data_IF_663300727395
#
_entry.id   IF_663300727395
#
_cell.length_a   1.000
_cell.length_b   1.000
_cell.length_c   1.000
_cell.angle_alpha   90.00
_cell.angle_beta   90.00
_cell.angle_gamma   90.00
#
_symmetry.space_group_name_H-M   'P 1'
#
loop_
_entity.id
_entity.type
_entity.pdbx_description
1 polymer ?
#
# COMPACT_ATOMS: atom_id res chain seq x y z
N UNK A 1 11.84 10.36 -3.82
CA UNK A 1 10.61 10.22 -2.62
C UNK A 1 10.94 10.62 -1.17
N UNK A 2 10.34 11.71 -0.53
CA UNK A 2 10.90 11.80 0.82
C UNK A 2 9.27 11.57 1.86
N UNK A 3 9.69 11.73 3.18
CA UNK A 3 8.34 11.22 4.16
C UNK A 3 8.18 12.36 4.96
N UNK A 4 7.24 13.13 5.54
CA UNK A 4 6.59 14.02 6.61
C UNK A 4 5.95 13.28 7.21
N UNK A 5 6.52 12.41 8.56
CA UNK A 5 5.03 11.75 9.41
C UNK A 5 5.44 12.23 10.75
N UNK A 6 4.31 12.67 10.97
CA UNK A 6 3.79 13.51 12.20
C UNK A 6 2.33 13.28 12.41
N UNK A 7 2.18 13.59 13.95
CA UNK A 7 1.04 13.39 14.07
C UNK A 7 -0.25 14.33 13.28
N UNK A 8 0.00 15.56 12.79
CA UNK A 8 -1.25 15.89 12.20
C UNK A 8 -1.43 15.37 11.26
N UNK A 9 -1.27 14.14 10.33
CA UNK A 9 -1.25 13.30 9.89
C UNK A 9 -2.45 11.91 10.25
N UNK A 10 -2.61 11.91 11.67
CA UNK A 10 -3.22 10.71 11.62
C UNK A 10 -4.51 11.29 11.70
N UNK A 11 -5.53 10.35 12.02
CA UNK A 11 -7.12 9.99 11.57
C UNK A 11 -7.79 11.18 12.82
N UNK A 12 -8.35 12.15 11.88
CA UNK A 12 -9.12 12.85 13.28
C UNK A 12 -10.35 12.25 13.34
N UNK A 13 -10.51 11.92 15.10
CA UNK A 13 -11.91 11.12 15.37
C UNK A 13 -12.92 12.11 14.72
N UNK A 14 -14.27 11.16 14.34
CA UNK A 14 -15.56 11.56 13.56
C UNK A 14 -16.47 12.36 14.98
N UNK A 15 -17.35 13.43 14.27
CA UNK A 15 -17.82 14.31 15.38
C UNK A 15 -18.87 13.74 16.37
N UNK A 16 -19.14 12.79 15.36
CA UNK A 16 -20.46 11.87 16.24
C UNK A 16 -20.16 10.51 17.05
N UNK A 17 -20.86 10.84 18.05
CA UNK A 17 -20.16 9.74 19.51
C UNK A 17 -20.54 8.35 18.38
N UNK A 18 -21.79 8.23 17.73
CA UNK A 18 -21.87 7.28 17.92
C UNK A 18 -21.11 6.31 16.73
N UNK A 19 -21.07 7.12 15.65
CA UNK A 19 -19.97 6.49 14.58
C UNK A 19 -18.76 5.78 14.75
N UNK A 20 -18.25 7.41 16.06
CA UNK A 20 -16.91 6.65 16.58
C UNK A 20 -16.64 5.29 17.30
N UNK A 21 -17.89 5.42 18.42
CA UNK A 21 -17.81 4.25 18.99
C UNK A 21 -18.44 2.60 18.08
N UNK A 22 -18.75 2.76 17.02
CA UNK A 22 -19.08 1.59 16.42
C UNK A 22 -17.74 0.90 15.85
N UNK A 23 -16.62 1.92 15.97
CA UNK A 23 -15.06 1.16 15.49
C UNK A 23 -15.04 0.44 16.35
N UNK A 24 -15.41 0.20 17.33
CA UNK A 24 -14.71 -0.25 18.92
C UNK A 24 -16.08 -1.99 18.34
N UNK A 25 -17.43 -1.99 18.04
CA UNK A 25 -18.10 -2.89 18.05
C UNK A 25 -18.17 -3.49 16.86
N UNK A 26 -17.76 -3.21 15.57
CA UNK A 26 -17.13 -3.67 14.38
C UNK A 26 -16.13 -4.44 14.49
N UNK A 27 -14.58 -4.00 15.36
CA UNK A 27 -13.87 -4.98 15.77
C UNK A 27 -14.03 -6.30 16.73
N UNK A 28 -14.90 -5.66 17.83
CA UNK A 28 -15.05 -6.79 18.62
C UNK A 28 -16.22 -8.28 17.70
N UNK A 29 -16.71 -7.73 17.05
CA UNK A 29 -17.89 -8.74 16.34
C UNK A 29 -16.62 -9.31 15.28
N UNK A 30 -15.26 -8.89 14.68
CA UNK A 30 -15.04 -9.65 13.79
C UNK A 30 -13.84 -10.45 14.54
N UNK A 31 -13.43 -10.20 15.57
CA UNK A 31 -12.12 -10.85 16.56
C UNK A 31 -13.12 -12.15 17.14
N UNK A 32 -14.62 -12.13 17.35
CA UNK A 32 -15.49 -13.11 17.73
C UNK A 32 -15.50 -14.01 16.76
N UNK A 33 -15.47 -13.67 15.23
CA UNK A 33 -15.12 -14.49 13.98
C UNK A 33 -13.75 -15.45 13.77
N UNK A 34 -13.05 -14.38 13.79
CA UNK A 34 -11.49 -14.93 13.69
C UNK A 34 -10.78 -14.47 15.05
N UNK A 35 -10.57 -15.74 16.05
CA UNK A 35 -10.16 -15.38 16.86
C UNK A 35 -8.59 -15.39 16.79
N UNK A 36 -7.82 -15.58 15.76
CA UNK A 36 -6.42 -15.24 15.53
C UNK A 36 -5.89 -14.06 15.20
N UNK A 37 -7.43 -13.24 15.11
CA UNK A 37 -7.12 -11.51 14.33
C UNK A 37 -6.36 -10.93 15.50
N UNK A 38 -5.19 -10.21 15.18
CA UNK A 38 -4.26 -9.19 16.24
C UNK A 38 -4.48 -7.62 15.19
N UNK A 39 -4.61 -6.59 16.31
CA UNK A 39 -4.10 -5.54 16.40
C UNK A 39 -3.09 -4.69 15.37
N UNK A 40 -2.24 -4.49 14.42
CA UNK A 40 -0.97 -4.31 14.07
C UNK A 40 -1.45 -2.70 13.40
N UNK A 41 -0.10 -1.76 14.20
CA UNK A 41 0.26 -1.20 13.75
C UNK A 41 0.39 -0.61 12.21
N UNK A 42 -0.28 0.57 11.38
CA UNK A 42 0.41 0.90 9.96
C UNK A 42 0.35 2.50 10.15
N UNK A 43 1.50 2.29 8.68
CA UNK A 43 1.46 3.98 8.76
C UNK A 43 -0.12 4.78 7.62
N UNK A 44 -0.56 5.69 8.21
CA UNK A 44 -1.82 6.37 7.79
C UNK A 44 -1.92 6.76 6.55
N UNK A 45 -1.67 6.89 5.55
CA UNK A 45 -1.82 8.04 4.49
C UNK A 45 -2.73 9.35 4.47
N UNK A 46 -1.76 10.65 5.22
CA UNK A 46 -2.29 11.79 5.27
C UNK A 46 -2.44 12.96 3.94
N UNK A 47 -1.55 12.21 2.87
CA UNK A 47 -1.55 13.14 1.77
C UNK A 47 -0.07 13.30 0.86
N UNK A 48 0.10 13.71 0.00
CA UNK A 48 1.87 14.35 -0.52
C UNK A 48 1.43 15.67 -0.69
N UNK A 49 2.99 16.35 -1.17
CA UNK A 49 3.21 17.75 -2.26
C UNK A 49 3.85 16.56 -2.83
N UNK A 50 3.74 17.39 -3.82
CA UNK A 50 4.27 17.47 -5.52
C UNK A 50 5.46 18.59 -5.55
N UNK A 51 6.73 18.68 -6.41
CA UNK A 51 7.17 20.19 -6.01
C UNK A 51 7.82 19.29 -7.78
N UNK A 52 7.15 19.70 -8.97
CA UNK A 52 7.58 20.26 -10.14
C UNK A 52 8.03 21.69 -9.78
N UNK A 53 9.60 22.14 -10.24
CA UNK A 53 9.78 23.31 -10.24
C UNK A 53 10.38 23.50 -11.42
N UNK A 54 9.27 24.26 -12.27
CA UNK A 54 8.86 24.18 -14.16
C UNK A 54 9.95 25.01 -14.41
N UNK A 55 11.49 25.66 -13.76
CA UNK A 55 12.05 26.70 -14.16
C UNK A 55 13.70 26.04 -13.30
N UNK A 56 14.12 24.81 -12.70
CA UNK A 56 15.19 24.83 -12.16
C UNK A 56 15.67 23.44 -12.44
N UNK A 57 16.88 23.17 -12.60
CA UNK A 57 17.03 21.92 -13.11
C UNK A 57 17.06 20.35 -11.68
N UNK A 58 16.09 20.87 -10.98
CA UNK A 58 15.95 20.03 -9.97
C UNK A 58 14.92 18.39 -10.38
N UNK A 59 15.36 17.24 -10.00
CA UNK A 59 14.60 16.63 -10.16
C UNK A 59 12.98 16.82 -9.34
N UNK A 60 11.98 16.11 -10.26
CA UNK A 60 10.64 16.00 -9.69
C UNK A 60 10.47 15.39 -7.81
N UNK A 61 10.22 16.11 -7.20
CA UNK A 61 9.90 15.28 -5.80
C UNK A 61 8.67 15.70 -5.24
N UNK A 62 8.38 14.38 -4.78
CA UNK A 62 7.23 13.92 -3.79
C UNK A 62 7.80 14.17 -2.60
N UNK A 63 6.43 14.58 -1.31
CA UNK A 63 6.94 14.05 -0.37
C UNK A 63 5.69 13.51 0.25
N UNK A 64 5.76 12.13 0.53
CA UNK A 64 4.54 11.39 1.32
C UNK A 64 3.68 12.23 3.00
N UNK A 65 2.79 12.54 3.08
CA UNK A 65 2.52 13.07 4.21
C UNK A 65 1.91 11.72 5.19
N UNK A 66 2.65 11.38 6.10
CA UNK A 66 2.60 9.83 6.99
C UNK A 66 2.20 10.34 8.23
N UNK A 67 0.67 9.89 9.08
CA UNK A 67 0.45 9.45 10.20
C UNK A 67 0.48 7.79 10.76
N UNK A 68 -0.13 7.70 12.13
CA UNK A 68 -0.14 6.21 12.39
C UNK A 68 -1.68 5.82 12.49
N UNK A 69 -1.62 4.71 12.24
CA UNK A 69 -3.28 4.00 12.21
C UNK A 69 -2.90 2.32 12.78
N UNK A 70 -3.92 1.84 12.82
CA UNK A 70 -4.01 0.34 12.75
C UNK A 70 -4.98 -0.12 12.62
N UNK A 71 -4.75 -1.64 12.28
CA UNK A 71 -5.48 -2.78 11.79
C UNK A 71 -6.94 -2.34 12.31
N UNK A 72 -7.31 -2.45 13.74
CA UNK A 72 -8.65 -2.43 14.24
C UNK A 72 -9.38 -1.17 13.71
N UNK A 73 -8.78 -0.20 13.72
CA UNK A 73 -9.14 1.52 12.92
C UNK A 73 -9.86 0.87 11.91
N UNK A 74 -8.34 0.59 10.90
CA UNK A 74 -9.50 0.12 9.56
C UNK A 74 -10.36 -0.58 9.17
N UNK A 75 -10.26 -1.89 10.13
CA UNK A 75 -11.82 -2.72 10.03
C UNK A 75 -13.07 -1.73 10.40
N UNK A 76 -12.66 -0.74 11.34
CA UNK A 76 -13.96 -0.18 12.11
C UNK A 76 -14.65 1.14 11.31
N UNK A 77 -13.46 1.64 10.52
CA UNK A 77 -13.93 2.55 9.24
C UNK A 77 -13.61 2.45 8.34
N UNK A 78 -12.71 1.52 7.40
CA UNK A 78 -13.02 1.67 6.24
C UNK A 78 -13.31 0.12 5.58
N UNK A 79 -13.20 -0.73 5.87
CA UNK A 79 -14.06 -1.82 6.34
C UNK A 79 -15.58 -2.29 6.59
N UNK A 80 -16.14 -1.29 7.10
CA UNK A 80 -16.97 -0.56 8.08
C UNK A 80 -18.00 -1.02 7.11
N UNK A 81 -19.55 -1.52 7.26
CA UNK A 81 -20.36 -1.11 6.25
C UNK A 81 -21.07 0.26 6.04
N UNK A 82 -20.86 0.96 7.38
CA UNK A 82 -20.86 2.30 7.47
C UNK A 82 -19.79 3.01 6.91
N UNK A 83 -18.72 2.79 6.14
CA UNK A 83 -17.52 3.32 5.76
C UNK A 83 -17.71 4.81 5.22
N UNK A 84 -19.35 4.73 4.46
CA UNK A 84 -18.95 6.26 3.44
C UNK A 84 -19.94 7.26 4.85
N UNK A 85 -20.06 7.21 5.90
CA UNK A 85 -20.51 7.64 6.69
C UNK A 85 -19.48 8.48 7.73
N UNK A 86 -18.10 7.80 7.40
CA UNK A 86 -16.61 8.45 7.75
C UNK A 86 -16.51 9.47 6.77
N UNK A 87 -17.12 9.71 5.26
CA UNK A 87 -16.25 10.50 4.72
C UNK A 87 -17.32 11.97 4.39
N UNK A 88 -16.05 12.88 4.38
CA UNK A 88 -16.32 14.47 4.39
C UNK A 88 -16.88 14.20 3.21
N UNK A 89 -17.65 15.80 2.59
CA UNK A 89 -17.56 16.27 1.41
C UNK A 89 -16.45 16.72 0.96
N UNK A 90 -15.90 16.47 0.16
CA UNK A 90 -14.54 17.38 0.17
C UNK A 90 -14.10 16.75 -1.54
N UNK A 91 -13.54 17.80 -2.61
CA UNK A 91 -12.66 17.53 -3.66
C UNK A 91 -11.43 17.08 -3.41
N UNK A 92 -11.06 17.47 -2.19
CA UNK A 92 -9.51 17.04 -1.81
C UNK A 92 -9.68 15.69 -0.84
N UNK A 93 -8.97 14.50 -1.65
CA UNK A 93 -8.83 13.24 -1.17
C UNK A 93 -8.75 12.99 0.40
N UNK A 94 -7.79 13.49 0.88
CA UNK A 94 -7.01 13.69 2.18
C UNK A 94 -8.22 14.09 3.25
N UNK A 95 -8.82 15.10 3.06
CA UNK A 95 -9.92 15.77 3.56
C UNK A 95 -10.84 14.93 3.70
N UNK A 96 -11.13 14.65 2.79
CA UNK A 96 -12.25 13.72 2.64
C UNK A 96 -12.38 12.50 3.54
N UNK A 97 -11.22 12.06 3.51
CA UNK A 97 -10.59 10.47 3.81
C UNK A 97 -9.81 11.30 5.55
N UNK A 98 -10.57 12.21 6.12
CA UNK A 98 -9.78 12.74 7.32
C UNK A 98 -10.53 11.70 8.45
N UNK A 99 -11.51 11.36 8.32
CA UNK A 99 -11.86 10.06 9.84
C UNK A 99 -11.72 9.05 9.28
N UNK A 100 -11.31 8.16 8.24
CA UNK A 100 -10.86 6.85 7.97
C UNK A 100 -9.38 6.87 8.31
N UNK A 101 -9.41 5.13 8.97
CA UNK A 101 -7.66 4.82 9.23
C UNK A 101 -7.02 5.09 7.84
N UNK A 102 -7.26 5.17 6.38
CA UNK A 102 -6.63 4.82 5.38
C UNK A 102 -5.01 4.28 5.50
N UNK A 103 -4.71 3.14 5.92
CA UNK A 103 -3.99 2.60 6.06
C UNK A 103 -3.07 2.94 4.65
N UNK A 104 -1.79 2.91 4.65
CA UNK A 104 -1.17 3.29 2.95
C UNK A 104 -0.67 1.58 2.89
N UNK A 105 -0.94 1.02 1.88
CA UNK A 105 -0.62 -0.28 1.35
C UNK A 105 0.47 -0.11 -0.03
N UNK A 106 1.40 -1.19 0.32
CA UNK A 106 2.10 -0.94 -1.24
C UNK A 106 2.11 -2.05 -2.00
N UNK A 107 2.69 -1.92 -3.59
CA UNK A 107 2.39 -2.94 -4.67
C UNK A 107 3.66 -2.55 -5.59
N UNK A 108 3.61 -3.83 -6.30
CA UNK A 108 5.51 -3.51 -7.22
C UNK A 108 4.62 -4.05 -8.61
N UNK A 109 4.35 -3.19 -9.53
CA UNK A 109 4.56 -3.91 -10.72
C UNK A 109 5.68 -4.25 -11.10
N UNK A 110 6.03 -5.62 -11.20
CA UNK A 110 7.41 -6.09 -11.53
C UNK A 110 7.76 -6.52 -12.55
N UNK A 111 8.64 -5.71 -14.07
CA UNK A 111 8.65 -6.22 -15.45
C UNK A 111 9.82 -7.30 -15.02
N UNK A 112 9.71 -8.07 -16.16
CA UNK A 112 10.87 -9.53 -16.25
C UNK A 112 11.85 -8.77 -17.58
N UNK A 113 12.54 -9.83 -17.52
CA UNK A 113 13.70 -9.45 -18.85
C UNK A 113 12.96 -9.50 -20.28
N UNK A 114 12.30 -10.64 -20.12
CA UNK A 114 11.42 -10.37 -21.07
C UNK A 114 10.12 -10.14 -21.91
N UNK A 115 10.12 -8.56 -20.93
CA UNK A 115 8.55 -7.67 -21.03
C UNK A 115 7.51 -8.68 -20.57
N UNK A 116 7.18 -9.11 -19.59
CA UNK A 116 6.10 -9.79 -19.28
C UNK A 116 6.33 -8.69 -17.33
N UNK A 117 4.91 -9.14 -16.87
CA UNK A 117 4.32 -8.23 -15.80
C UNK A 117 4.02 -9.35 -14.65
N UNK A 118 4.06 -9.56 -13.57
CA UNK A 118 4.06 -10.29 -12.53
C UNK A 118 2.62 -9.69 -11.86
N UNK A 119 1.62 -10.67 -12.00
CA UNK A 119 0.63 -10.60 -11.18
C UNK A 119 0.16 -11.96 -10.25
N UNK A 120 -0.51 -11.86 -9.19
CA UNK A 120 -0.65 -12.93 -8.22
C UNK A 120 -2.13 -13.04 -8.76
N UNK A 121 -3.01 -14.33 -8.49
CA UNK A 121 -4.14 -14.36 -8.07
C UNK A 121 -4.37 -14.58 -6.40
N UNK A 122 -4.74 -13.91 -5.60
CA UNK A 122 -5.12 -14.17 -4.74
C UNK A 122 -6.10 -15.43 -4.25
N UNK A 123 -5.68 -16.02 -2.91
CA UNK A 123 -6.44 -16.97 -2.50
C UNK A 123 -7.82 -17.04 -2.11
N UNK A 124 -8.46 -17.85 -1.84
CA UNK A 124 -10.12 -17.07 -1.66
C UNK A 124 -10.73 -17.81 -0.08
N UNK A 125 -9.42 -17.81 0.67
CA UNK A 125 -9.54 -17.59 2.16
C UNK A 125 -8.81 -16.43 2.59
N UNK A 126 -8.61 -15.19 1.96
CA UNK A 126 -8.19 -13.84 2.30
C UNK A 126 -9.42 -12.87 2.64
N UNK A 127 -9.37 -12.36 3.82
CA UNK A 127 -10.64 -11.00 4.25
C UNK A 127 -11.01 -10.28 2.98
N UNK A 128 -10.15 -9.90 1.63
CA UNK A 128 -10.33 -8.88 0.70
C UNK A 128 -10.29 -8.97 -0.38
N UNK A 129 -11.11 -9.24 -1.48
CA UNK A 129 -10.85 -9.29 -2.49
C UNK A 129 -10.18 -10.97 -3.26
N UNK A 130 -11.29 -11.84 -3.04
CA UNK A 130 -10.99 -13.65 -2.79
C UNK A 130 -10.68 -13.91 -4.79
N UNK A 131 -9.73 -14.64 -4.82
CA UNK A 131 -9.68 -14.98 -6.33
C UNK A 131 -9.22 -13.94 -7.34
N UNK A 132 -9.48 -12.43 -7.01
CA UNK A 132 -9.03 -11.60 -8.00
C UNK A 132 -7.31 -11.61 -7.76
N UNK A 133 -6.99 -10.75 -9.09
CA UNK A 133 -5.74 -10.29 -9.35
C UNK A 133 -5.32 -8.98 -8.59
N UNK A 134 -3.44 -9.51 -8.15
CA UNK A 134 -3.25 -8.09 -7.50
C UNK A 134 -1.60 -8.16 -8.19
N UNK A 135 -1.12 -6.63 -8.16
CA UNK A 135 0.41 -6.72 -8.05
C UNK A 135 1.15 -7.25 -6.88
N UNK A 136 2.28 -8.28 -6.93
CA UNK A 136 3.12 -8.34 -5.41
C UNK A 136 2.75 -6.95 -4.42
N UNK A 137 2.35 -7.40 -3.37
CA UNK A 137 2.84 -6.32 -2.59
C UNK A 137 1.80 -6.37 -0.65
N UNK A 138 2.09 -6.16 -0.03
CA UNK A 138 1.52 -5.52 1.41
C UNK A 138 1.11 -4.21 2.18
N UNK A 139 2.09 -4.09 2.68
CA UNK A 139 2.15 -2.99 4.12
C UNK A 139 3.21 -3.16 4.63
N UNK A 140 3.66 -1.63 4.78
CA UNK A 140 4.80 -1.17 6.00
C UNK A 140 4.35 -1.29 6.92
N UNK A 141 5.04 -1.76 8.00
CA UNK A 141 5.02 -1.67 9.51
C UNK A 141 5.53 -0.57 9.98
N UNK A 142 5.15 0.14 10.66
CA UNK A 142 5.85 1.29 11.81
C UNK A 142 6.85 0.39 13.13
N UNK A 143 6.48 -0.86 12.93
CA UNK A 143 7.75 -1.36 14.07
C UNK A 143 8.58 -1.76 13.21
N UNK A 144 9.23 -2.42 12.05
CA UNK A 144 10.35 -1.94 11.01
C UNK A 144 11.13 -1.19 11.27
N UNK A 145 10.21 -0.24 11.26
CA UNK A 145 11.64 1.36 11.71
C UNK A 145 11.87 1.43 12.78
N UNK A 146 11.04 0.57 14.18
CA UNK A 146 11.18 1.13 15.41
C UNK A 146 10.07 2.50 15.68
N UNK A 147 9.01 2.46 15.26
CA UNK A 147 8.07 3.41 15.25
C UNK A 147 6.65 2.73 15.50
N UNK A 148 6.35 2.44 17.50
CA UNK A 148 5.50 2.33 18.03
C UNK A 148 4.59 3.35 18.51
N UNK A 149 4.92 4.37 18.65
CA UNK A 149 4.22 5.56 18.80
C UNK A 149 5.12 6.60 17.88
N UNK A 150 4.11 8.11 17.81
CA UNK A 150 4.76 9.49 18.02
C UNK A 150 5.60 9.46 19.20
N UNK A 151 6.78 9.99 18.91
CA UNK A 151 7.54 10.03 20.10
C UNK A 151 7.24 11.78 20.72
N UNK A 152 7.07 11.84 21.79
CA UNK A 152 6.80 13.55 22.33
C UNK A 152 8.35 13.67 23.00
N UNK A 153 9.29 14.29 22.21
CA UNK A 153 9.94 14.20 23.51
C UNK A 153 11.66 15.15 22.18
N UNK A 154 12.06 15.85 23.39
CA UNK A 154 13.20 17.62 22.83
C UNK A 154 14.82 16.69 22.17
N UNK A 155 14.48 15.65 21.73
CA UNK A 155 16.26 15.59 20.78
C UNK A 155 16.15 16.49 19.75
N UNK A 156 17.56 16.78 19.89
CA UNK A 156 17.47 17.85 18.26
C UNK A 156 17.80 16.91 16.85
N UNK A 157 16.82 17.12 15.79
CA UNK A 157 16.80 16.68 14.60
C UNK A 157 15.73 15.18 14.84
N UNK A 158 15.12 14.57 15.44
CA UNK A 158 14.33 13.24 15.43
C UNK A 158 13.63 12.77 14.48
N UNK A 159 12.61 14.13 14.08
CA UNK A 159 12.11 14.33 12.89
C UNK A 159 12.46 14.11 11.39
N UNK A 160 13.91 14.37 11.00
CA UNK A 160 14.69 14.13 9.53
C UNK A 160 14.83 13.10 9.79
N UNK A 161 15.52 11.86 11.17
CA UNK A 161 16.03 10.76 11.27
C UNK A 161 14.91 10.24 10.57
N UNK A 162 13.77 9.80 11.71
CA UNK A 162 12.55 9.00 11.17
C UNK A 162 11.97 9.17 10.00
N UNK A 163 11.72 10.61 9.70
CA UNK A 163 11.45 10.77 8.13
C UNK A 163 11.91 9.89 7.16
N UNK A 164 13.43 9.96 7.21
CA UNK A 164 14.33 9.36 6.48
C UNK A 164 13.88 7.72 6.31
N UNK A 165 13.89 7.37 8.02
CA UNK A 165 13.88 5.99 8.00
C UNK A 165 12.70 5.45 7.38
N UNK A 166 11.61 5.77 7.98
CA UNK A 166 9.99 5.87 7.13
C UNK A 166 10.04 5.57 5.44
N UNK A 167 10.56 6.38 5.14
CA UNK A 167 11.33 6.74 3.48
C UNK A 167 11.67 5.20 3.16
N UNK A 168 12.61 4.82 3.90
CA UNK A 168 13.48 3.84 3.53
C UNK A 168 12.48 2.41 3.60
N UNK A 169 11.68 2.76 4.63
CA UNK A 169 11.09 1.25 4.62
C UNK A 169 9.87 1.17 3.47
N UNK A 170 9.53 2.45 2.76
CA UNK A 170 8.35 2.68 2.14
C UNK A 170 9.17 1.20 0.77
N UNK A 171 10.33 1.63 0.33
CA UNK A 171 11.24 0.91 -0.57
C UNK A 171 11.99 -0.85 -0.05
N UNK A 172 12.13 -0.45 1.18
CA UNK A 172 12.37 -1.44 1.81
C UNK A 172 11.71 -2.57 1.99
N UNK A 173 10.17 -2.36 2.19
CA UNK A 173 9.17 -2.92 2.13
C UNK A 173 8.46 -4.38 0.85
N UNK A 174 8.52 -2.98 -0.10
CA UNK A 174 7.88 -3.47 -1.42
C UNK A 174 8.93 -4.50 -1.94
N UNK A 175 10.22 -4.59 -1.44
CA UNK A 175 11.47 -5.21 -1.96
C UNK A 175 11.21 -6.59 -1.67
N UNK A 176 10.96 -6.83 -0.05
CA UNK A 176 10.59 -7.92 0.66
C UNK A 176 9.50 -8.58 0.21
N UNK A 177 8.28 -8.06 0.07
CA UNK A 177 7.12 -8.26 -0.14
C UNK A 177 7.39 -9.25 -1.74
N UNK A 178 7.74 -8.34 -2.71
CA UNK A 178 8.29 -9.16 -4.12
C UNK A 178 9.05 -10.45 -3.77
N UNK A 179 9.52 -10.37 -2.68
CA UNK A 179 10.56 -11.39 -2.89
C UNK A 179 9.83 -12.53 -2.36
N UNK A 180 9.37 -12.19 -0.89
CA UNK A 180 8.17 -13.36 0.32
C UNK A 180 7.22 -14.03 -1.11
N UNK A 181 6.73 -13.07 -1.48
CA UNK A 181 5.18 -13.79 -2.61
C UNK A 181 5.55 -14.12 -3.81
N UNK A 182 6.78 -13.92 -4.38
CA UNK A 182 7.11 -14.60 -5.67
C UNK A 182 8.60 -15.47 -5.78
N UNK A 183 9.12 -15.11 -4.89
CA UNK A 183 10.33 -16.32 -4.55
C UNK A 183 11.49 -15.25 -5.47
N UNK A 184 11.65 -14.38 -6.05
CA UNK A 184 12.77 -13.91 -6.71
C UNK A 184 13.36 -12.75 -6.01
N UNK A 185 14.60 -13.60 -5.97
CA UNK A 185 16.29 -12.89 -5.27
C UNK A 185 15.69 -11.73 -5.14
N UNK A 186 16.11 -10.66 -3.75
CA UNK A 186 16.31 -9.31 -4.21
C UNK A 186 17.42 -8.77 -5.30
N UNK A 187 18.40 -9.71 -5.09
CA UNK A 187 19.86 -9.16 -6.42
C UNK A 187 19.41 -9.36 -7.77
N UNK A 188 18.20 -9.95 -7.74
CA UNK A 188 17.69 -9.57 -9.41
C UNK A 188 16.96 -8.49 -9.51
N UNK A 189 16.53 -7.89 -8.35
CA UNK A 189 15.31 -6.89 -8.60
C UNK A 189 16.29 -5.58 -8.67
N UNK A 190 15.71 -4.40 -9.70
CA UNK A 190 16.24 -3.22 -9.53
C UNK A 190 16.13 -2.67 -8.38
N UNK A 191 16.95 -1.51 -7.79
CA UNK A 191 15.80 -0.52 -6.85
C UNK A 191 14.94 -0.04 -7.72
N UNK A 192 13.99 0.10 -6.41
CA UNK A 192 12.03 -0.09 -6.62
C UNK A 192 11.87 1.82 -7.10
N UNK A 193 11.35 2.19 -8.16
CA UNK A 193 11.00 3.49 -8.62
C UNK A 193 9.51 4.01 -8.18
N UNK A 194 8.95 4.90 -7.12
CA UNK A 194 7.83 5.11 -6.94
C UNK A 194 7.31 5.88 -8.09
N UNK A 195 6.03 5.40 -8.10
CA UNK A 195 5.44 5.19 -9.43
C UNK A 195 3.91 6.54 -9.35
N UNK A 196 3.32 6.23 -8.14
CA UNK A 196 2.06 6.82 -7.39
C UNK A 196 1.68 6.50 -6.60
N UNK A 197 0.49 7.19 -6.23
CA UNK A 197 -0.60 6.74 -5.06
C UNK A 197 -1.71 6.30 -5.77
N UNK A 198 -2.43 4.83 -5.55
CA UNK A 198 -3.92 4.69 -5.97
C UNK A 198 -4.91 4.95 -5.14
N UNK A 199 -6.03 5.12 -4.94
CA UNK A 199 -7.21 5.47 -3.98
C UNK A 199 -8.07 4.57 -4.58
N UNK A 200 -8.62 3.55 -3.80
CA UNK A 200 -9.79 2.79 -4.40
C UNK A 200 -11.50 3.68 -4.08
N UNK A 201 -11.83 3.67 -5.10
CA UNK A 201 -13.01 4.52 -4.79
C UNK A 201 -14.49 3.34 -3.98
N UNK A 202 -14.30 2.42 -3.90
CA UNK A 202 -14.74 1.78 -2.56
C UNK A 202 -13.89 1.31 -1.27
N UNK A 203 -14.18 1.66 -0.22
CA UNK A 203 -13.50 2.11 0.91
C UNK A 203 -12.27 2.63 1.16
N UNK A 204 -11.92 4.08 -0.06
CA UNK A 204 -11.31 4.63 0.27
C UNK A 204 -9.62 4.26 0.38
N UNK A 205 -9.39 3.15 0.28
CA UNK A 205 -8.36 2.49 1.01
C UNK A 205 -7.39 2.98 -0.39
N UNK A 206 -5.86 3.66 0.61
CA UNK A 206 -4.82 4.20 -0.54
C UNK A 206 -3.45 2.93 -0.70
N UNK A 207 -3.09 2.54 -1.59
CA UNK A 207 -2.12 2.33 -1.98
C UNK A 207 -0.72 2.86 -2.79
N UNK A 208 0.68 2.98 -2.56
CA UNK A 208 1.81 3.49 -2.92
C UNK A 208 2.35 2.07 -4.08
N UNK A 209 2.05 2.55 -5.27
CA UNK A 209 2.90 1.87 -6.67
C UNK A 209 4.28 1.97 -6.70
N UNK A 210 4.95 0.86 -6.97
CA UNK A 210 7.04 0.79 -7.39
C UNK A 210 6.48 -0.21 -8.58
N UNK A 211 7.58 0.45 -9.19
CA UNK A 211 8.05 -0.50 -10.73
C UNK A 211 9.36 -0.67 -10.61
N UNK A 212 9.64 -1.81 -10.58
CA UNK A 212 10.87 -2.85 -9.97
C UNK A 212 11.21 -3.88 -11.73
N UNK A 213 12.60 -3.54 -11.87
CA UNK A 213 13.03 -4.28 -13.26
C UNK A 213 13.57 -5.18 -12.70
N UNK A 214 13.13 -6.68 -12.64
CA UNK A 214 13.55 -8.09 -12.64
C UNK A 214 14.49 -8.34 -14.06
N UNK A 215 15.83 -9.17 -13.78
CA UNK A 215 17.03 -9.30 -15.10
C UNK A 215 16.72 -10.83 -15.43
N UNK A 216 15.25 -11.44 -14.48
CA UNK A 216 14.92 -13.03 -15.14
C UNK A 216 13.75 -13.30 -15.62
N UNK A 217 13.52 -14.21 -16.66
CA UNK A 217 12.60 -14.40 -17.38
C UNK A 217 11.36 -14.73 -16.38
N UNK A 218 10.45 -15.05 -17.56
CA UNK A 218 9.10 -15.48 -16.61
C UNK A 218 9.07 -16.95 -16.51
N UNK A 219 9.72 -17.53 -17.22
CA UNK A 219 9.84 -19.28 -16.72
C UNK A 219 10.85 -19.58 -16.07
N UNK A 220 11.30 -18.74 -15.74
CA UNK A 220 12.91 -18.78 -14.49
C UNK A 220 12.24 -18.22 -13.15
N UNK A 221 11.33 -17.33 -13.28
CA UNK A 221 10.58 -16.95 -11.58
C UNK A 221 9.31 -17.94 -11.64
N UNK A 222 8.61 -18.70 -12.67
CA UNK A 222 7.74 -19.84 -12.59
C UNK A 222 8.30 -20.64 -11.57
N UNK A 223 9.87 -21.01 -11.78
CA UNK A 223 10.27 -22.44 -11.24
C UNK A 223 10.45 -21.78 -9.34
N UNK A 224 10.68 -20.52 -9.59
CA UNK A 224 10.79 -20.26 -8.23
C UNK A 224 10.13 -19.83 -7.10
N UNK A 225 8.86 -19.68 -7.70
CA UNK A 225 7.15 -19.44 -7.18
C UNK A 225 7.24 -20.49 -6.46
N UNK A 226 7.32 -21.74 -6.40
CA UNK A 226 6.81 -23.29 -5.62
C UNK A 226 7.28 -22.87 -4.37
N UNK A 227 8.76 -21.73 -4.13
CA UNK A 227 9.36 -22.40 -2.74
C UNK A 227 9.10 -20.99 -2.49
N UNK A 228 7.86 -19.69 -2.40
CA UNK A 228 7.98 -18.54 -2.24
C UNK A 228 7.21 -18.92 -0.62
N UNK A 229 7.41 -17.68 0.22
CA UNK A 229 6.72 -18.02 1.60
C UNK A 229 5.36 -17.97 2.05
N UNK A 230 4.97 -17.15 1.14
CA UNK A 230 3.81 -16.69 1.23
C UNK A 230 2.56 -17.68 0.52
N UNK A 231 2.89 -18.31 0.24
CA UNK A 231 1.93 -19.78 -0.45
C UNK A 231 0.65 -20.05 -0.21
N UNK A 232 0.03 -19.24 0.73
CA UNK A 232 -1.03 -19.37 1.37
C UNK A 232 -2.34 -17.94 0.73
N UNK A 233 -1.34 -16.87 0.87
CA UNK A 233 -2.14 -15.58 0.31
C UNK A 233 -2.63 -15.78 -1.04
N UNK A 234 -1.72 -16.30 -2.60
CA UNK A 234 -1.66 -16.52 -3.72
C UNK A 234 -2.13 -17.99 -3.74
N UNK A 235 -2.76 -17.76 -4.75
CA UNK A 235 -3.17 -19.68 -5.68
C UNK A 235 -2.18 -19.55 -6.65
N UNK A 236 -1.57 -18.33 -7.54
CA UNK A 236 -1.38 -19.01 -8.65
C UNK A 236 -0.17 -17.50 -8.62
N UNK A 237 0.77 -17.76 -9.63
CA UNK A 237 1.85 -16.62 -10.08
C UNK A 237 1.55 -16.31 -11.56
N UNK A 238 1.39 -15.39 -12.11
CA UNK A 238 1.30 -15.25 -13.68
C UNK A 238 2.29 -14.19 -13.92
N UNK A 239 2.68 -14.87 -15.32
CA UNK A 239 3.69 -13.57 -16.21
C UNK A 239 2.94 -13.01 -17.48
N UNK A 240 2.37 -11.65 -17.38
CA UNK A 240 1.04 -11.54 -18.23
C UNK A 240 2.15 -10.57 -19.07
N UNK A 241 1.55 -10.54 -20.61
CA UNK A 241 2.08 -9.64 -21.25
C UNK A 241 1.38 -8.22 -21.09
N UNK A 242 1.15 -6.82 -21.82
CA UNK A 242 0.64 -5.95 -21.31
C UNK A 242 -0.82 -6.02 -21.55
N UNK A 243 -1.14 -6.53 -23.12
CA UNK A 243 -2.19 -6.43 -23.30
C UNK A 243 -3.69 -7.71 -22.47
N UNK A 244 -2.65 -8.65 -21.70
CA UNK A 244 -3.46 -9.42 -21.14
C UNK A 244 -3.30 -8.92 -19.77
N UNK A 245 -2.57 -8.25 -19.27
CA UNK A 245 -2.91 -7.04 -18.01
C UNK A 245 -3.83 -6.59 -17.97
N UNK A 246 -4.08 -5.53 -19.20
CA UNK A 246 -5.10 -4.82 -19.63
C UNK A 246 -6.28 -5.66 -19.64
N UNK A 247 -6.86 -6.99 -19.71
CA UNK A 247 -7.77 -7.93 -19.95
C UNK A 247 -8.00 -8.18 -18.36
N UNK A 248 -7.22 -8.36 -17.67
CA UNK A 248 -7.19 -9.17 -16.18
C UNK A 248 -7.98 -7.74 -15.70
N UNK A 249 -8.21 -6.18 -15.80
CA UNK A 249 -8.15 -4.80 -15.09
C UNK A 249 -9.61 -5.13 -14.50
N UNK A 250 -10.36 -6.11 -15.30
CA UNK A 250 -11.52 -6.04 -14.75
C UNK A 250 -12.28 -6.35 -13.26
N UNK A 251 -11.13 -7.54 -13.16
CA UNK A 251 -11.11 -8.24 -11.68
C UNK A 251 -9.59 -8.17 -10.84
N UNK A 252 -9.65 -7.34 -10.94
CA UNK A 252 -8.50 -6.43 -9.90
C UNK A 252 -8.78 -4.92 -8.74
N UNK A 253 -8.35 -5.08 -7.97
CA UNK A 253 -9.07 -4.28 -6.88
C UNK A 253 -8.64 -2.60 -7.39
N UNK A 254 -9.52 -1.84 -6.80
CA UNK A 254 -9.51 -0.53 -7.30
C UNK A 254 -8.46 0.19 -7.63
N UNK A 255 -7.39 -0.01 -6.20
CA UNK A 255 -6.06 0.24 -6.09
C UNK A 255 -5.26 -0.24 -7.56
N UNK A 256 -5.57 -1.63 -7.53
CA UNK A 256 -4.52 -2.22 -8.84
C UNK A 256 -4.69 -2.10 -9.68
N UNK A 257 -5.76 -1.49 -10.39
CA UNK A 257 -6.76 -0.98 -11.70
C UNK A 257 -5.85 -0.06 -11.81
N UNK A 258 -5.65 1.50 -11.03
CA UNK A 258 -5.14 2.29 -10.64
C UNK A 258 -3.29 2.33 -10.75
N UNK A 259 -2.65 0.91 -10.09
CA UNK A 259 -1.54 1.08 -10.02
C UNK A 259 -1.08 0.77 -11.25
N UNK A 260 -1.83 -0.33 -12.40
CA UNK A 260 -2.08 -0.49 -13.63
C UNK A 260 -1.62 1.02 -14.12
N UNK A 261 -2.86 1.84 -14.65
CA UNK A 261 -2.82 3.18 -14.96
C UNK A 261 -1.73 4.04 -14.76
N UNK A 262 -0.90 3.88 -13.76
CA UNK A 262 0.47 4.53 -13.22
C UNK A 262 1.39 4.22 -13.81
N UNK A 263 1.64 2.26 -14.29
CA UNK A 263 2.44 2.03 -15.12
C UNK A 263 2.49 2.43 -16.55
N UNK A 264 1.31 2.17 -17.17
CA UNK A 264 0.71 2.71 -18.35
C UNK A 264 1.09 4.34 -18.50
N UNK A 265 0.97 5.29 -17.60
CA UNK A 265 1.75 6.65 -17.79
C UNK A 265 3.09 6.81 -17.81
N UNK A 266 3.92 5.77 -17.16
CA UNK A 266 5.60 5.78 -17.12
C UNK A 266 6.00 5.45 -18.77
N UNK A 267 5.18 5.29 -19.62
CA UNK A 267 5.45 4.77 -20.90
C UNK A 267 4.67 5.92 -22.24
N UNK A 268 4.15 6.74 -21.05
CA UNK A 268 3.86 7.69 -22.53
C UNK A 268 5.16 8.71 -22.62
N UNK A 269 5.17 8.95 -23.96
CA UNK A 269 6.09 10.19 -24.51
C UNK A 269 6.22 11.66 -23.61
#
# INVERSE_FOLDING_TARGET
MSVAFEPLYDRTPHRDHSLESSISEVWDQRVQQSPSLFNGLKFRYGGHTFSSVSDSQQEPHVCLHLGLTDYRTFVGTNLSPLWENFLVQSEDDCWQCQHTSSPLGNGAVVETSDKKILVLRRSNNVGEFPGYFVFPGGHPEPNEVGVTCHKSGTELNPSEIINRKVSQEMFDSIVREVVEETGVPAANLSAPIFIGVSQRLMNVRPTAFFFIKCNLQAKEIQNLYSDAEDSFESTQLLMVSMSNLESMEYKMPGCHRGGLELYKLMYKP
#
